data_IF_873431516736
#
_entry.id   IF_873431516736
#
_cell.length_a   1.000
_cell.length_b   1.000
_cell.length_c   1.000
_cell.angle_alpha   90.00
_cell.angle_beta   90.00
_cell.angle_gamma   90.00
#
_symmetry.space_group_name_H-M   'P 1'
#
loop_
_entity.id
_entity.type
_entity.pdbx_description
1 polymer ?
#
# COMPACT_ATOMS: atom_id res chain seq x y z
N UNK A 1 -3.17 -5.47 -3.62
CA UNK A 1 -3.10 -4.50 -2.10
C UNK A 1 -2.93 -5.36 -1.50
N UNK A 2 -1.63 -5.51 -0.87
CA UNK A 2 -0.82 -6.13 0.23
C UNK A 2 -0.83 -5.31 1.64
N UNK A 3 -1.47 -6.08 2.45
CA UNK A 3 -0.81 -6.14 3.77
C UNK A 3 -0.02 -5.85 4.69
N UNK A 4 0.99 -5.67 4.97
CA UNK A 4 2.07 -5.58 5.60
C UNK A 4 2.12 -5.46 7.31
N UNK A 5 1.91 -6.41 8.03
CA UNK A 5 1.98 -6.50 9.79
C UNK A 5 3.48 -7.33 10.07
N UNK A 6 3.74 -6.70 11.09
CA UNK A 6 4.91 -7.19 11.88
C UNK A 6 4.95 -8.77 12.21
N UNK A 7 3.67 -8.97 12.99
CA UNK A 7 3.21 -10.40 13.33
C UNK A 7 2.69 -11.39 12.61
N UNK A 8 3.65 -12.79 12.50
CA UNK A 8 4.08 -13.61 11.99
C UNK A 8 2.87 -14.97 13.01
N UNK A 9 2.42 -14.89 14.68
CA UNK A 9 1.59 -16.13 15.10
C UNK A 9 -0.13 -15.54 14.95
N UNK A 10 -0.32 -15.14 13.93
CA UNK A 10 -1.79 -14.97 13.99
C UNK A 10 -2.92 -14.61 15.04
N UNK A 11 -2.22 -13.52 15.59
CA UNK A 11 -3.02 -13.00 17.37
C UNK A 11 -3.86 -12.32 16.29
N UNK A 12 -3.29 -10.82 15.52
CA UNK A 12 -4.16 -10.15 14.78
C UNK A 12 -5.17 -10.70 14.07
N UNK A 13 -6.28 -10.18 14.53
CA UNK A 13 -7.86 -10.70 14.20
C UNK A 13 -7.88 -9.68 13.00
N UNK A 14 -7.58 -9.63 11.60
CA UNK A 14 -7.21 -8.88 10.60
C UNK A 14 -8.53 -9.11 9.74
N UNK A 15 -9.29 -7.97 8.73
CA UNK A 15 -10.14 -8.77 8.05
C UNK A 15 -9.61 -9.80 7.14
N UNK A 16 -10.46 -10.23 6.45
CA UNK A 16 -10.17 -11.01 5.12
C UNK A 16 -9.87 -10.36 3.96
N UNK A 17 -8.15 -9.68 4.10
CA UNK A 17 -7.75 -9.57 3.16
C UNK A 17 -7.18 -10.71 2.36
N UNK A 18 -7.23 -10.15 1.08
CA UNK A 18 -7.00 -11.18 -0.69
C UNK A 18 -5.21 -11.67 -0.21
N UNK A 19 -4.65 -10.57 0.22
CA UNK A 19 -2.75 -10.95 0.50
C UNK A 19 -2.15 -10.08 1.79
N UNK A 20 -1.86 -10.90 2.36
CA UNK A 20 -0.82 -10.69 3.63
C UNK A 20 0.43 -10.77 3.54
N UNK A 21 0.90 -10.16 4.24
CA UNK A 21 2.81 -10.27 3.98
C UNK A 21 2.59 -9.95 5.66
N UNK A 22 3.65 -11.06 6.35
CA UNK A 22 4.25 -10.86 7.50
C UNK A 22 5.34 -10.93 7.61
N UNK A 23 5.84 -9.75 7.68
CA UNK A 23 7.18 -9.03 8.10
C UNK A 23 7.61 -9.08 9.55
N UNK A 24 7.66 -10.13 10.24
CA UNK A 24 8.52 -10.51 11.39
C UNK A 24 9.30 -10.09 11.68
N UNK A 25 10.65 -9.55 11.36
CA UNK A 25 11.94 -9.19 10.85
C UNK A 25 12.10 -7.47 10.89
N UNK A 26 11.27 -7.08 10.35
CA UNK A 26 10.66 -5.93 10.41
C UNK A 26 11.39 -5.38 8.58
N UNK A 27 11.65 -6.50 8.01
CA UNK A 27 12.86 -5.74 6.84
C UNK A 27 12.06 -4.80 6.07
N UNK A 28 10.77 -5.10 5.68
CA UNK A 28 9.58 -3.75 4.78
C UNK A 28 9.56 -2.92 5.80
N UNK A 29 9.02 -3.07 6.51
CA UNK A 29 9.40 -1.77 7.22
C UNK A 29 10.42 -1.08 7.28
N UNK A 30 11.27 -1.25 7.81
CA UNK A 30 12.52 -0.80 7.58
C UNK A 30 13.30 0.07 6.47
N UNK A 31 12.62 -1.18 5.15
CA UNK A 31 13.71 -0.64 4.02
C UNK A 31 12.57 0.07 3.22
N UNK A 32 10.81 0.58 3.84
CA UNK A 32 10.23 1.33 2.99
C UNK A 32 10.00 3.03 4.21
N UNK A 33 10.57 2.62 5.02
CA UNK A 33 10.56 3.75 6.71
C UNK A 33 9.48 3.74 6.78
N UNK A 34 8.63 2.48 6.94
CA UNK A 34 7.48 2.51 7.28
C UNK A 34 7.23 2.12 9.28
N UNK A 35 6.87 3.45 9.63
CA UNK A 35 6.88 3.73 11.41
C UNK A 35 6.04 3.47 12.03
N UNK A 36 4.86 3.88 11.30
CA UNK A 36 3.64 4.13 11.45
C UNK A 36 2.63 3.10 10.63
N UNK A 37 1.53 3.21 10.49
CA UNK A 37 0.37 2.87 9.40
C UNK A 37 0.69 3.72 8.48
N UNK A 38 1.00 3.49 7.39
CA UNK A 38 1.51 3.83 6.09
C UNK A 38 0.92 3.20 4.32
N UNK A 39 0.52 4.16 3.48
CA UNK A 39 0.13 3.19 2.36
C UNK A 39 2.04 3.79 1.07
N UNK A 40 1.76 2.67 0.18
CA UNK A 40 3.04 2.81 -0.39
C UNK A 40 2.26 2.44 -1.76
N UNK A 41 2.04 3.12 -2.90
CA UNK A 41 1.63 2.79 -4.46
C UNK A 41 3.28 2.12 -5.03
N UNK A 42 3.27 1.47 -5.28
CA UNK A 42 4.55 0.80 -6.35
C UNK A 42 4.16 0.89 -8.10
N UNK A 43 4.72 1.49 -9.23
CA UNK A 43 4.52 1.50 -10.15
C UNK A 43 4.59 0.00 -11.29
N UNK A 44 4.34 0.11 -11.93
CA UNK A 44 4.63 -1.21 -13.00
C UNK A 44 6.14 -1.39 -13.21
N UNK A 45 7.12 -0.17 -13.29
CA UNK A 45 8.60 -0.29 -13.67
C UNK A 45 9.22 -0.37 -12.35
N UNK A 46 8.70 -0.45 -11.02
CA UNK A 46 9.08 -1.14 -9.85
C UNK A 46 9.89 0.62 -8.60
N UNK A 47 8.91 1.35 -9.28
CA UNK A 47 9.52 2.66 -8.62
C UNK A 47 8.22 3.11 -7.85
N UNK A 48 8.22 3.93 -6.49
CA UNK A 48 7.35 4.19 -5.38
C UNK A 48 7.11 5.52 -6.23
N UNK A 49 5.41 5.76 -6.56
CA UNK A 49 5.08 6.50 -7.61
C UNK A 49 4.33 7.37 -6.51
N UNK A 50 3.56 6.41 -4.94
CA UNK A 50 3.03 7.43 -4.30
C UNK A 50 3.27 7.00 -2.80
N UNK A 51 3.77 8.22 -1.91
CA UNK A 51 3.35 7.08 -0.27
C UNK A 51 2.33 8.01 0.62
N UNK A 52 2.17 8.34 1.77
CA UNK A 52 1.34 8.41 2.72
C UNK A 52 1.73 7.66 3.99
N UNK A 53 1.80 8.86 5.07
CA UNK A 53 1.92 8.60 6.44
C UNK A 53 1.01 9.40 7.16
N UNK A 54 0.23 9.70 7.87
CA UNK A 54 -0.49 8.52 8.29
C UNK A 54 -1.15 7.84 6.33
N UNK A 55 -1.76 6.53 6.34
CA UNK A 55 -2.76 6.34 4.93
C UNK A 55 -3.65 6.72 4.70
N UNK A 56 -3.89 7.54 3.78
CA UNK A 56 -4.89 8.52 3.15
C UNK A 56 -5.37 7.60 1.94
N UNK A 57 -6.86 7.57 1.83
CA UNK A 57 -7.44 7.18 0.41
C UNK A 57 -7.71 7.98 -0.04
N UNK A 58 -8.36 9.32 0.29
CA UNK A 58 -8.56 10.49 -0.38
C UNK A 58 -7.37 11.04 -1.31
N UNK A 59 -5.99 10.98 -0.30
CA UNK A 59 -4.81 11.88 -1.31
C UNK A 59 -4.09 10.38 -2.51
N UNK A 60 -4.44 9.45 -2.06
CA UNK A 60 -4.26 8.25 -2.84
C UNK A 60 -5.23 8.82 -4.35
N UNK A 61 -6.43 8.71 -4.17
CA UNK A 61 -7.50 9.09 -5.00
C UNK A 61 -7.22 10.24 -5.96
N UNK A 62 -6.93 11.23 -5.24
CA UNK A 62 -6.57 12.88 -5.97
C UNK A 62 -5.29 12.58 -6.72
N UNK A 63 -4.18 11.65 -6.08
CA UNK A 63 -2.94 11.31 -7.39
C UNK A 63 -3.32 10.37 -8.56
N UNK A 64 -3.93 9.51 -8.30
CA UNK A 64 -4.25 8.62 -9.17
C UNK A 64 -5.45 9.41 -10.02
N UNK A 65 -5.96 10.08 -9.72
CA UNK A 65 -6.85 10.83 -10.62
C UNK A 65 -6.21 12.04 -11.42
N UNK A 66 -5.19 12.52 -11.10
CA UNK A 66 -4.11 13.31 -11.75
C UNK A 66 -2.97 12.92 -12.90
N UNK A 67 -3.22 11.13 -12.38
CA UNK A 67 -2.00 10.41 -13.37
C UNK A 67 -3.48 9.84 -14.37
N UNK A 68 -3.96 9.83 -14.42
CA UNK A 68 -5.13 8.54 -15.19
C UNK A 68 -5.81 9.50 -16.16
N UNK A 69 -5.63 9.38 -17.39
CA UNK A 69 -6.40 10.13 -18.14
C UNK A 69 -7.53 8.73 -18.42
N UNK A 70 -8.97 8.99 -18.14
CA UNK A 70 -9.60 8.44 -17.76
C UNK A 70 -10.21 7.99 -20.15
N UNK A 71 -9.39 7.41 -20.00
CA UNK A 71 -9.82 6.55 -22.09
C UNK A 71 -11.38 6.29 -21.71
N UNK A 72 -12.11 6.68 -22.60
CA UNK A 72 -13.38 6.89 -22.39
C UNK A 72 -13.67 5.60 -23.41
N UNK A 73 -13.30 4.37 -23.04
CA UNK A 73 -14.01 3.11 -23.49
C UNK A 73 -14.91 3.69 -24.78
N UNK A 74 -14.64 3.17 -25.63
CA UNK A 74 -15.37 3.84 -26.99
C UNK A 74 -16.70 2.96 -27.03
N UNK A 75 -17.96 3.43 -26.82
CA UNK A 75 -19.34 2.79 -27.17
C UNK A 75 -18.72 1.78 -28.09
#
# INVERSE_FOLDING_TARGET
>A
MHVIVPEANGVLDLPNYNSVIYDFDRILHKTYGASSECLYLIRPDGYIGFRSQPASLDDLVKYLSGVFVLSAVGS
#
